data_IF_759333676185
#
_entry.id   IF_759333676185
#
_cell.length_a   1.000
_cell.length_b   1.000
_cell.length_c   1.000
_cell.angle_alpha   90.00
_cell.angle_beta   90.00
_cell.angle_gamma   90.00
#
_symmetry.space_group_name_H-M   'P 1'
#
loop_
_entity.id
_entity.type
_entity.pdbx_description
1 polymer ?
#
# COMPACT_ATOMS: atom_id res chain seq x y z
N UNK A 1 -6.59 37.82 30.36
CA UNK A 1 -5.84 36.35 29.54
C UNK A 1 -7.17 36.53 29.01
N UNK A 2 -7.17 35.83 27.66
CA UNK A 2 -7.68 35.56 26.26
C UNK A 2 -7.72 33.89 25.85
N UNK A 3 -8.54 32.84 26.32
CA UNK A 3 -8.27 32.12 25.97
C UNK A 3 -9.07 31.32 24.69
N UNK A 4 -8.28 30.77 24.11
CA UNK A 4 -9.06 29.91 22.61
C UNK A 4 -8.81 28.56 23.09
N UNK A 5 -10.36 28.07 22.77
CA UNK A 5 -10.78 26.99 23.10
C UNK A 5 -11.84 26.42 21.79
N UNK A 6 -11.57 25.08 20.98
CA UNK A 6 -11.90 24.76 20.39
C UNK A 6 -12.06 23.21 20.25
N UNK A 7 -13.26 22.73 20.22
CA UNK A 7 -13.13 21.61 19.76
C UNK A 7 -13.25 20.81 18.14
N UNK A 8 -12.24 19.51 18.26
CA UNK A 8 -11.95 19.49 16.68
C UNK A 8 -12.54 17.65 16.97
N UNK A 9 -13.23 17.48 16.23
CA UNK A 9 -13.81 16.16 15.79
C UNK A 9 -12.87 15.60 14.37
N UNK A 10 -12.69 14.24 14.81
CA UNK A 10 -11.95 13.88 13.69
C UNK A 10 -12.59 12.24 13.13
N UNK A 11 -13.51 12.16 12.04
CA UNK A 11 -13.89 11.09 11.78
C UNK A 11 -12.90 10.21 10.79
N UNK A 12 -12.71 9.09 10.68
CA UNK A 12 -11.89 8.05 9.70
C UNK A 12 -12.70 7.04 9.03
N UNK A 13 -13.00 6.82 7.85
CA UNK A 13 -13.51 5.85 7.13
C UNK A 13 -12.18 4.67 7.03
N UNK A 14 -12.83 3.68 8.17
CA UNK A 14 -11.68 2.50 8.12
C UNK A 14 -12.01 1.49 7.67
N UNK A 15 -12.00 0.73 6.76
CA UNK A 15 -12.00 -0.99 5.84
C UNK A 15 -10.91 -1.84 5.71
N UNK A 16 -11.41 -2.74 6.40
CA UNK A 16 -11.09 -4.27 6.24
C UNK A 16 -11.46 -4.94 5.03
N UNK A 17 -10.37 -5.38 4.61
CA UNK A 17 -10.84 -6.26 3.41
C UNK A 17 -9.66 -7.35 3.62
N UNK A 18 -10.81 -8.96 3.56
CA UNK A 18 -10.18 -10.08 3.77
C UNK A 18 -10.21 -10.67 1.98
N UNK A 19 -8.71 -10.87 1.90
CA UNK A 19 -8.68 -11.93 0.24
C UNK A 19 -7.03 -11.99 0.78
N UNK A 20 -7.01 -13.35 -0.67
CA UNK A 20 -5.98 -14.81 -0.54
C UNK A 20 -5.28 -13.85 -1.89
N UNK A 21 -3.81 -14.60 -1.46
CA UNK A 21 -3.30 -13.81 -3.09
C UNK A 21 -2.85 -12.25 -3.49
N UNK A 22 -3.08 -11.18 -2.45
CA UNK A 22 -3.29 -9.88 -3.05
C UNK A 22 -2.65 -9.75 -4.21
N UNK A 23 -1.09 -9.86 -4.32
CA UNK A 23 -0.50 -10.28 -5.69
C UNK A 23 -0.54 -10.58 -6.36
N UNK A 24 -1.36 -11.89 -6.85
CA UNK A 24 -2.15 -12.32 -7.63
C UNK A 24 -2.42 -11.47 -9.03
N UNK A 25 -2.26 -11.84 -10.38
CA UNK A 25 -2.60 -11.19 -10.86
C UNK A 25 -4.37 -10.95 -11.80
N UNK A 26 -4.83 -11.52 -11.12
CA UNK A 26 -6.10 -11.43 -11.19
C UNK A 26 -7.03 -11.31 -10.08
N UNK A 27 -6.37 -11.15 -8.94
CA UNK A 27 -6.83 -10.36 -7.36
C UNK A 27 -7.11 -9.13 -7.63
N UNK A 28 -8.40 -8.84 -8.06
CA UNK A 28 -8.55 -7.11 -8.40
C UNK A 28 -8.87 -6.52 -6.89
N UNK A 29 -8.66 -6.96 -5.69
CA UNK A 29 -9.27 -6.36 -4.43
C UNK A 29 -7.85 -4.92 -4.55
N UNK A 30 -6.84 -5.15 -4.22
CA UNK A 30 -5.74 -4.33 -4.18
C UNK A 30 -6.22 -2.82 -5.50
N UNK A 31 -6.02 -3.56 -6.42
CA UNK A 31 -6.33 -2.53 -7.75
C UNK A 31 -7.47 -1.67 -7.31
N UNK A 32 -8.97 -2.18 -7.09
CA UNK A 32 -9.87 -1.31 -6.69
C UNK A 32 -9.76 -0.45 -5.52
N UNK A 33 -8.93 -0.66 -4.81
CA UNK A 33 -8.79 -0.25 -3.13
C UNK A 33 -8.25 1.06 -3.85
N UNK A 34 -6.68 1.13 -4.73
CA UNK A 34 -5.77 1.88 -4.30
C UNK A 34 -6.58 3.20 -5.79
N UNK A 35 -7.36 2.48 -6.96
CA UNK A 35 -8.46 3.35 -7.85
C UNK A 35 -9.19 3.84 -7.37
N UNK A 36 -9.60 5.01 -7.45
CA UNK A 36 -11.06 5.65 -7.82
C UNK A 36 -11.39 5.70 -9.14
N UNK A 37 -12.77 5.16 -9.50
CA UNK A 37 -12.97 4.86 -10.54
C UNK A 37 -13.41 5.76 -10.99
N UNK A 38 -13.56 7.15 -11.03
CA UNK A 38 -14.13 8.65 -11.35
C UNK A 38 -13.05 9.47 -12.12
N UNK A 39 -12.10 8.65 -12.14
CA UNK A 39 -10.67 9.64 -12.64
C UNK A 39 -9.87 9.28 -13.72
N UNK A 40 -10.21 8.05 -14.31
CA UNK A 40 -9.32 7.06 -15.04
C UNK A 40 -7.82 7.61 -14.55
N UNK A 41 -7.56 8.29 -14.04
CA UNK A 41 -6.35 8.78 -13.75
C UNK A 41 -5.06 7.09 -12.89
N UNK A 42 -3.53 6.98 -13.25
CA UNK A 42 -2.89 6.17 -12.71
C UNK A 42 -2.70 6.69 -11.64
N UNK A 43 -2.87 5.49 -11.01
CA UNK A 43 -2.39 5.45 -9.16
C UNK A 43 -1.33 5.46 -9.14
N UNK A 44 -0.02 6.49 -8.20
CA UNK A 44 1.20 6.08 -7.88
C UNK A 44 0.98 4.99 -6.60
N UNK A 45 1.65 4.13 -6.66
CA UNK A 45 1.98 3.32 -5.33
C UNK A 45 3.35 3.27 -4.74
N UNK A 46 3.64 3.55 -3.89
CA UNK A 46 5.44 2.92 -3.44
C UNK A 46 4.69 1.87 -2.52
N UNK A 47 5.67 0.74 -2.46
CA UNK A 47 5.75 -0.62 -1.91
C UNK A 47 6.79 -0.64 -1.19
N UNK A 48 6.69 -0.98 0.12
CA UNK A 48 7.54 -0.78 1.19
C UNK A 48 7.39 -2.04 2.19
N UNK A 49 8.41 -2.66 2.19
CA UNK A 49 8.41 -4.32 2.80
C UNK A 49 8.98 -4.43 4.06
N UNK A 50 8.97 -5.26 4.80
CA UNK A 50 9.42 -5.93 5.75
C UNK A 50 10.77 -6.71 5.37
N UNK A 51 12.14 -6.46 5.36
CA UNK A 51 13.05 -7.50 4.91
C UNK A 51 12.82 -9.44 5.32
N UNK A 52 12.62 -9.27 6.46
CA UNK A 52 12.29 -10.38 6.66
C UNK A 52 11.46 -11.20 5.97
N UNK A 53 10.07 -10.57 5.52
CA UNK A 53 9.31 -11.10 5.05
C UNK A 53 9.47 -11.33 3.53
N UNK A 54 10.21 -10.52 3.10
CA UNK A 54 10.89 -10.73 1.77
C UNK A 54 11.74 -11.62 1.82
N UNK A 55 12.87 -11.64 2.70
CA UNK A 55 13.74 -13.10 2.85
C UNK A 55 13.13 -14.72 2.85
N UNK A 56 11.79 -14.58 3.87
CA UNK A 56 10.48 -15.86 3.80
C UNK A 56 9.97 -16.11 2.79
N UNK A 57 9.91 -15.05 1.93
CA UNK A 57 8.58 -15.33 0.46
C UNK A 57 9.73 -14.56 -0.66
N UNK A 58 11.10 -15.04 -0.92
CA UNK A 58 11.33 -14.46 -2.04
C UNK A 58 10.95 -14.04 -3.59
N UNK A 59 9.95 -15.21 -3.75
CA UNK A 59 9.14 -14.53 -4.71
C UNK A 59 8.04 -13.23 -4.92
N UNK A 60 7.54 -12.69 -3.17
CA UNK A 60 6.88 -11.61 -3.20
C UNK A 60 7.25 -10.48 -3.69
N UNK A 61 8.56 -10.09 -4.28
CA UNK A 61 9.20 -8.99 -4.67
C UNK A 61 8.75 -9.06 -5.86
N UNK A 62 9.19 -10.43 -6.54
CA UNK A 62 8.50 -10.36 -7.99
C UNK A 62 6.69 -10.56 -8.36
N UNK A 63 6.10 -10.98 -7.65
CA UNK A 63 4.65 -10.77 -7.88
C UNK A 63 4.12 -9.55 -7.41
N UNK A 64 4.46 -8.81 -6.40
CA UNK A 64 4.65 -6.96 -6.66
C UNK A 64 4.67 -6.28 -7.94
N UNK A 65 6.15 -6.79 -8.53
CA UNK A 65 6.30 -6.35 -9.75
C UNK A 65 4.93 -6.89 -10.77
N UNK A 66 5.08 -8.07 -11.05
CA UNK A 66 3.86 -8.43 -11.64
C UNK A 66 2.68 -8.24 -11.39
N UNK A 67 2.26 -7.95 -10.27
CA UNK A 67 0.69 -7.61 -10.33
C UNK A 67 0.67 -5.91 -10.83
N UNK A 68 1.69 -5.15 -10.47
CA UNK A 68 1.64 -3.46 -10.93
C UNK A 68 2.28 -3.31 -12.47
N UNK A 69 2.72 -4.42 -12.97
CA UNK A 69 2.64 -4.36 -14.85
C UNK A 69 1.56 -5.07 -15.32
N UNK A 70 0.77 -6.36 -14.68
CA UNK A 70 -0.71 -6.58 -15.03
C UNK A 70 -1.63 -5.56 -14.79
N UNK A 71 -1.41 -4.73 -14.14
CA UNK A 71 -2.45 -3.01 -14.32
C UNK A 71 -1.72 -2.14 -14.21
N UNK A 72 -0.80 -2.23 -14.89
CA UNK A 72 -0.35 -0.43 -15.42
C UNK A 72 -0.74 0.33 -16.03
N UNK A 73 -2.08 -0.31 -16.57
CA UNK A 73 -3.57 0.73 -17.10
C UNK A 73 -3.72 1.60 -15.99
N UNK A 74 -3.94 1.33 -14.66
CA UNK A 74 -4.31 1.63 -13.48
C UNK A 74 -3.78 2.48 -12.54
N UNK A 75 -2.41 1.57 -12.40
CA UNK A 75 -1.58 1.94 -11.12
C UNK A 75 -0.03 1.92 -11.97
N UNK A 76 0.87 2.92 -11.07
CA UNK A 76 2.20 2.78 -11.26
C UNK A 76 2.88 2.71 -9.86
N UNK A 77 3.81 1.41 -10.17
CA UNK A 77 4.73 1.49 -9.00
C UNK A 77 5.91 2.27 -9.33
N UNK A 78 6.27 3.26 -8.79
CA UNK A 78 7.19 4.55 -8.53
C UNK A 78 8.50 3.83 -8.85
N UNK A 79 8.87 2.93 -8.23
CA UNK A 79 10.21 2.33 -8.15
C UNK A 79 9.96 1.01 -7.52
N UNK A 80 11.18 -0.01 -7.84
CA UNK A 80 11.39 -1.45 -7.36
C UNK A 80 10.72 -1.35 -5.82
N UNK A 81 9.82 -2.32 -5.09
CA UNK A 81 9.69 -2.52 -3.81
C UNK A 81 11.01 -2.49 -2.46
N UNK A 82 10.81 -1.13 -2.09
CA UNK A 82 11.45 -1.08 -1.02
C UNK A 82 11.56 -2.01 0.38
N UNK A 83 12.78 -2.73 0.31
CA UNK A 83 12.96 -3.68 1.63
C UNK A 83 13.78 -2.70 2.70
N UNK A 84 12.90 -2.77 4.26
CA UNK A 84 13.47 -2.25 5.35
C UNK A 84 13.61 -3.31 6.81
N UNK A 85 14.60 -2.44 7.14
CA UNK A 85 14.66 -3.29 8.57
C UNK A 85 13.13 -3.84 9.23
N UNK A 86 13.37 -5.00 9.87
CA UNK A 86 11.48 -5.04 10.64
C UNK A 86 11.90 -4.64 11.96
N UNK A 87 10.76 -4.43 12.43
CA UNK A 87 11.01 -4.31 14.24
C UNK A 87 11.21 -3.17 14.87
N UNK A 88 10.98 -3.01 16.00
CA UNK A 88 11.14 -1.95 17.14
C UNK A 88 12.03 -0.99 16.66
N UNK A 89 13.47 -1.60 16.22
CA UNK A 89 14.39 -0.41 15.76
C UNK A 89 14.14 0.45 14.84
N UNK A 90 13.14 -0.11 14.01
CA UNK A 90 12.95 1.25 12.96
C UNK A 90 11.78 2.01 13.50
N UNK A 91 11.74 1.80 13.91
CA UNK A 91 10.29 3.17 14.77
C UNK A 91 11.26 4.08 15.45
N UNK A 92 12.84 4.10 16.02
CA UNK A 92 13.10 4.75 16.69
C UNK A 92 14.81 5.89 16.54
N UNK A 93 14.28 5.69 14.54
CA UNK A 93 15.15 6.08 13.76
C UNK A 93 14.90 7.36 13.31
#
# INVERSE_FOLDING_TARGET
MSLIERQIDVTYRHQVRFTQQVFSPDNLTLRNTLTDEKTGRKHKALVVMDEALCRAQHALVEHVRVYFERHSDRLNLVCNPMQFEGGERTKNS
#
